data_IF_626040440328
#
_entry.id   IF_626040440328
#
_cell.length_a   1.000
_cell.length_b   1.000
_cell.length_c   1.000
_cell.angle_alpha   90.00
_cell.angle_beta   90.00
_cell.angle_gamma   90.00
#
_symmetry.space_group_name_H-M   'P 1'
#
loop_
_entity.id
_entity.type
_entity.pdbx_description
1 polymer ?
#
# COMPACT_ATOMS: atom_id res chain seq x y z
N UNK A 1 -8.79 -15.26 -20.23
CA UNK A 1 -8.62 -14.10 -19.92
C UNK A 1 -7.78 -13.85 -21.14
N UNK A 2 -8.60 -12.60 -21.94
CA UNK A 2 -7.62 -11.97 -23.10
C UNK A 2 -7.33 -11.17 -23.29
N UNK A 3 -6.12 -10.16 -23.56
CA UNK A 3 -5.66 -9.03 -23.30
C UNK A 3 -4.08 -9.74 -22.99
N UNK A 4 -4.07 -9.87 -21.49
CA UNK A 4 -2.73 -10.01 -20.97
C UNK A 4 -2.00 -11.26 -21.10
N UNK A 5 -0.95 -11.64 -21.49
CA UNK A 5 -0.02 -12.57 -21.41
C UNK A 5 -0.29 -13.79 -20.18
N UNK A 6 -0.97 -14.70 -20.34
CA UNK A 6 -1.03 -15.87 -19.41
C UNK A 6 0.17 -17.20 -19.21
N UNK A 7 1.21 -16.92 -18.04
CA UNK A 7 2.34 -18.08 -17.98
C UNK A 7 1.78 -19.30 -17.41
N UNK A 8 1.95 -20.44 -17.97
CA UNK A 8 1.57 -21.76 -17.20
C UNK A 8 2.47 -21.88 -16.24
N UNK A 9 2.22 -22.00 -14.68
CA UNK A 9 3.47 -21.99 -13.17
C UNK A 9 4.95 -22.95 -13.54
N UNK A 10 4.49 -23.90 -14.20
CA UNK A 10 5.76 -24.93 -14.49
C UNK A 10 6.80 -24.99 -15.47
N UNK A 11 6.36 -23.38 -16.83
CA UNK A 11 7.01 -22.82 -17.24
C UNK A 11 7.93 -21.85 -16.75
N UNK A 12 7.36 -21.29 -15.82
CA UNK A 12 7.86 -20.29 -14.94
C UNK A 12 8.71 -20.43 -14.11
N UNK A 13 8.83 -21.62 -13.42
CA UNK A 13 9.55 -22.54 -12.91
C UNK A 13 10.52 -22.62 -13.50
N UNK A 14 10.15 -23.28 -14.57
CA UNK A 14 11.59 -23.64 -15.36
C UNK A 14 12.46 -22.80 -16.02
N UNK A 15 11.67 -21.76 -15.82
CA UNK A 15 12.58 -20.56 -16.40
C UNK A 15 12.55 -19.10 -16.15
N UNK A 16 12.95 -19.35 -14.68
CA UNK A 16 12.68 -18.52 -13.57
C UNK A 16 13.46 -17.45 -13.99
N UNK A 17 14.96 -17.65 -14.47
CA UNK A 17 15.71 -16.51 -14.52
C UNK A 17 14.78 -15.43 -15.98
N UNK A 18 14.78 -15.71 -16.63
CA UNK A 18 14.03 -15.50 -17.62
C UNK A 18 13.07 -14.42 -17.66
N UNK A 19 12.00 -15.50 -16.84
CA UNK A 19 10.84 -15.06 -16.49
C UNK A 19 10.88 -13.70 -15.66
N UNK A 20 11.90 -13.61 -14.79
CA UNK A 20 11.94 -12.57 -13.48
C UNK A 20 12.93 -10.92 -14.34
N UNK A 21 13.24 -11.25 -15.51
CA UNK A 21 13.95 -10.44 -16.20
C UNK A 21 12.99 -9.81 -17.35
N UNK A 22 12.04 -10.94 -17.55
CA UNK A 22 11.10 -10.49 -18.68
C UNK A 22 10.05 -9.50 -17.82
N UNK A 23 9.44 -10.00 -16.66
CA UNK A 23 8.92 -8.74 -15.82
C UNK A 23 9.53 -7.74 -15.79
N UNK A 24 10.44 -7.81 -14.70
CA UNK A 24 11.00 -6.26 -14.75
C UNK A 24 11.08 -5.33 -16.13
N UNK A 25 11.68 -6.03 -17.38
CA UNK A 25 12.10 -5.28 -18.34
C UNK A 25 11.31 -4.94 -19.67
N UNK A 26 10.27 -5.87 -19.42
CA UNK A 26 9.13 -5.88 -20.32
C UNK A 26 7.58 -5.35 -20.18
N UNK A 27 7.14 -6.69 -19.55
CA UNK A 27 5.58 -6.10 -18.92
C UNK A 27 4.67 -7.44 -18.14
N UNK A 28 3.64 -7.10 -17.25
CA UNK A 28 2.92 -7.99 -16.06
C UNK A 28 2.35 -8.97 -16.80
N UNK A 29 2.77 -9.94 -16.41
CA UNK A 29 1.75 -11.35 -16.70
C UNK A 29 1.11 -11.95 -15.69
N UNK A 30 0.50 -12.73 -16.07
CA UNK A 30 -0.48 -13.66 -15.05
C UNK A 30 -0.14 -15.13 -15.35
N UNK A 31 0.53 -15.72 -14.06
CA UNK A 31 0.90 -17.08 -13.98
C UNK A 31 -0.47 -17.36 -13.55
N UNK A 32 -0.65 -18.86 -13.99
CA UNK A 32 -2.03 -19.49 -14.06
C UNK A 32 -1.43 -20.95 -13.67
N UNK A 33 -1.87 -21.52 -12.08
CA UNK A 33 -1.54 -22.38 -12.20
C UNK A 33 -2.82 -23.19 -11.49
N UNK A 34 -3.54 -24.53 -12.58
CA UNK A 34 -5.01 -24.97 -11.85
C UNK A 34 -5.83 -24.01 -12.31
N UNK A 35 -6.43 -23.13 -11.76
CA UNK A 35 -7.73 -22.10 -11.61
C UNK A 35 -7.57 -20.88 -10.92
N UNK A 36 -6.74 -21.12 -10.11
CA UNK A 36 -5.88 -19.81 -9.94
C UNK A 36 -4.96 -18.63 -10.65
N UNK A 37 -5.07 -17.46 -10.72
CA UNK A 37 -4.15 -17.20 -11.14
C UNK A 37 -3.36 -15.43 -10.05
N UNK A 38 -2.22 -15.76 -10.57
CA UNK A 38 -1.05 -14.68 -9.68
C UNK A 38 -0.73 -13.55 -10.97
N UNK A 39 -1.09 -12.29 -10.45
CA UNK A 39 -0.37 -11.84 -11.04
C UNK A 39 0.88 -10.53 -10.90
N UNK A 40 1.81 -10.99 -11.86
CA UNK A 40 3.33 -10.83 -11.87
C UNK A 40 3.49 -9.11 -12.22
N UNK A 41 4.19 -8.29 -11.48
CA UNK A 41 5.06 -7.36 -12.12
C UNK A 41 6.03 -6.85 -10.92
N UNK A 42 6.84 -5.44 -11.80
CA UNK A 42 7.70 -5.31 -11.38
C UNK A 42 7.15 -4.22 -10.17
N UNK A 43 8.29 -3.87 -9.26
CA UNK A 43 7.81 -2.87 -8.37
C UNK A 43 7.63 -1.59 -8.94
N UNK A 44 8.43 -1.15 -9.48
CA UNK A 44 8.27 0.05 -10.45
C UNK A 44 6.54 0.41 -10.79
N UNK A 45 6.25 -0.92 -11.71
CA UNK A 45 4.74 -0.65 -11.88
C UNK A 45 3.70 -0.85 -11.25
N UNK A 46 4.11 -1.30 -9.56
CA UNK A 46 3.39 -1.69 -8.75
C UNK A 46 3.23 0.07 -8.45
N UNK A 47 4.36 0.93 -8.25
CA UNK A 47 4.33 2.13 -7.89
C UNK A 47 3.41 3.26 -8.61
N UNK A 48 3.41 2.84 -9.76
CA UNK A 48 2.70 3.48 -10.93
C UNK A 48 1.47 3.34 -10.63
N UNK A 49 1.31 1.91 -10.37
CA UNK A 49 -0.35 1.86 -10.16
C UNK A 49 -0.95 2.44 -8.78
N UNK A 50 -0.15 2.65 -7.60
CA UNK A 50 -0.35 2.99 -6.52
C UNK A 50 -0.34 4.36 -6.19
N UNK A 51 0.30 5.10 -6.96
CA UNK A 51 0.75 6.77 -6.52
C UNK A 51 -0.88 7.70 -6.35
N UNK A 52 -1.95 6.82 -7.57
CA UNK A 52 -3.06 7.99 -7.11
C UNK A 52 -3.55 7.60 -5.54
N UNK A 53 -3.22 6.69 -4.70
CA UNK A 53 -3.73 6.29 -3.83
C UNK A 53 -2.79 7.02 -2.67
N UNK A 54 -3.13 7.99 -2.14
CA UNK A 54 -2.39 9.28 -1.00
C UNK A 54 -3.88 9.28 -0.35
N UNK A 55 -3.44 9.36 0.68
CA UNK A 55 -3.88 9.38 1.79
C UNK A 55 -4.47 11.21 2.29
N UNK A 56 -5.98 11.34 2.82
CA UNK A 56 -6.01 12.91 3.08
C UNK A 56 -6.40 12.77 4.44
N UNK A 57 -5.06 14.27 5.12
CA UNK A 57 -5.44 14.42 6.34
C UNK A 57 -6.33 15.42 6.98
N UNK A 58 -6.57 15.73 8.51
CA UNK A 58 -7.40 16.83 8.47
C UNK A 58 -6.99 17.06 9.89
N UNK A 59 -6.46 18.28 10.37
CA UNK A 59 -6.54 19.04 10.76
C UNK A 59 -6.94 19.69 12.01
N UNK A 60 -7.07 19.38 13.41
CA UNK A 60 -8.29 19.86 14.60
C UNK A 60 -7.00 20.99 15.47
N UNK A 61 -7.44 22.04 15.38
CA UNK A 61 -7.01 22.93 16.66
C UNK A 61 -8.04 22.72 18.13
N UNK A 62 -6.79 22.26 18.82
CA UNK A 62 -7.84 21.40 20.25
C UNK A 62 -7.96 23.06 21.25
N UNK A 63 -8.50 22.63 22.29
CA UNK A 63 -8.46 24.07 23.39
C UNK A 63 -7.26 24.61 24.09
N UNK A 64 -6.81 23.07 24.53
CA UNK A 64 -5.25 23.29 25.03
C UNK A 64 -4.01 23.36 24.41
N UNK A 65 -4.16 23.80 22.93
CA UNK A 65 -3.12 24.49 21.61
C UNK A 65 -2.72 23.08 21.02
N UNK A 66 -2.66 21.69 21.39
CA UNK A 66 -2.94 20.64 20.80
C UNK A 66 -3.65 20.85 19.35
N UNK A 67 -2.88 19.44 18.31
CA UNK A 67 -3.13 19.26 17.28
C UNK A 67 -3.45 17.89 17.42
N UNK A 68 -5.12 18.02 16.91
CA UNK A 68 -5.66 16.29 16.65
C UNK A 68 -5.33 16.18 14.79
N UNK A 69 -5.21 15.13 14.25
CA UNK A 69 -4.56 14.88 12.90
C UNK A 69 -5.51 13.79 13.03
N UNK A 70 -6.42 13.63 11.46
CA UNK A 70 -6.77 11.99 10.97
C UNK A 70 -6.79 12.08 9.68
N UNK A 71 -6.91 10.69 9.31
CA UNK A 71 -7.09 10.55 7.91
C UNK A 71 -8.47 10.32 7.54
N UNK A 72 -8.76 10.50 6.17
CA UNK A 72 -10.16 10.04 5.76
C UNK A 72 -10.51 8.47 5.42
N UNK A 73 -9.53 8.43 4.78
CA UNK A 73 -9.51 7.11 3.72
C UNK A 73 -9.34 5.62 4.75
N UNK A 74 -8.83 6.11 5.94
CA UNK A 74 -8.46 5.02 6.91
C UNK A 74 -8.27 5.77 8.32
N UNK A 75 -9.17 4.80 9.03
CA UNK A 75 -9.68 5.59 10.62
C UNK A 75 -8.54 5.81 11.66
N UNK A 76 -7.72 6.55 11.33
CA UNK A 76 -6.82 6.91 12.07
C UNK A 76 -6.41 8.39 12.53
N UNK A 77 -6.58 8.60 13.83
CA UNK A 77 -6.90 9.73 14.94
C UNK A 77 -5.29 9.71 15.92
N UNK A 78 -4.98 10.92 15.89
CA UNK A 78 -4.09 11.30 16.68
C UNK A 78 -3.94 12.32 17.11
N UNK A 79 -3.09 13.14 18.29
CA UNK A 79 -3.29 14.02 18.77
C UNK A 79 -1.55 14.68 18.73
N UNK A 80 -0.57 15.29 18.54
CA UNK A 80 0.46 16.26 18.86
C UNK A 80 0.36 17.17 19.48
N UNK A 81 1.74 17.67 20.41
CA UNK A 81 1.56 18.97 20.31
C UNK A 81 1.53 20.22 19.67
N UNK A 82 2.01 20.07 18.50
CA UNK A 82 2.13 20.75 17.56
C UNK A 82 2.05 20.65 16.25
N UNK A 83 1.79 20.68 14.94
CA UNK A 83 1.54 20.16 13.76
C UNK A 83 2.48 19.42 13.60
N UNK A 84 3.75 19.68 13.09
CA UNK A 84 4.96 18.54 13.05
C UNK A 84 4.73 17.77 13.80
N UNK A 85 4.68 17.18 15.41
CA UNK A 85 4.21 16.04 15.88
C UNK A 85 3.11 15.45 15.88
N UNK A 86 1.94 15.98 15.40
CA UNK A 86 0.68 15.58 15.02
C UNK A 86 0.46 14.59 13.39
N UNK A 87 1.52 15.43 12.67
CA UNK A 87 1.94 14.74 11.35
C UNK A 87 3.05 13.84 11.34
N UNK A 88 3.99 13.57 12.29
CA UNK A 88 5.17 12.41 12.51
C UNK A 88 3.82 11.05 12.96
N UNK A 89 3.30 11.65 14.27
CA UNK A 89 2.14 10.48 14.75
C UNK A 89 1.47 9.98 13.75
N UNK A 90 0.44 10.76 12.77
CA UNK A 90 -0.13 10.05 11.86
C UNK A 90 0.65 9.42 11.02
N UNK A 91 2.07 9.51 10.33
CA UNK A 91 2.48 8.78 9.59
C UNK A 91 3.19 7.57 10.54
N UNK A 92 3.38 7.37 11.86
CA UNK A 92 3.65 6.50 12.28
C UNK A 92 2.60 5.52 12.72
N UNK A 93 1.48 6.26 13.07
CA UNK A 93 0.24 5.38 13.29
C UNK A 93 -0.35 4.43 11.90
N UNK A 94 -0.10 4.95 11.10
CA UNK A 94 -0.56 4.32 8.84
C UNK A 94 0.64 3.37 9.04
N UNK A 95 1.59 3.23 9.48
CA UNK A 95 3.03 2.80 9.09
C UNK A 95 2.49 1.27 9.85
N UNK A 96 2.21 1.39 11.45
CA UNK A 96 1.84 0.24 12.25
C UNK A 96 0.61 -0.16 11.40
N UNK A 97 -0.74 0.43 11.51
CA UNK A 97 -1.80 -0.35 10.63
C UNK A 97 -1.70 -1.24 9.49
N UNK A 98 -0.66 -0.90 8.40
CA UNK A 98 -0.07 -0.93 7.27
C UNK A 98 0.30 -2.43 7.41
N UNK A 99 1.44 -2.31 8.60
CA UNK A 99 2.14 -3.89 9.02
C UNK A 99 1.30 -4.85 9.72
N UNK A 100 0.29 -4.47 10.74
CA UNK A 100 -0.67 -5.28 11.04
C UNK A 100 -1.25 -5.94 10.16
N UNK A 101 -1.76 -5.15 9.26
CA UNK A 101 -3.10 -5.84 8.05
C UNK A 101 -2.05 -6.82 7.15
N UNK A 102 -0.83 -6.18 6.91
CA UNK A 102 -0.03 -7.41 6.10
C UNK A 102 0.56 -8.65 7.24
N UNK A 103 0.69 -8.16 8.07
CA UNK A 103 1.12 -9.56 9.15
C UNK A 103 -0.12 -10.60 8.99
N UNK A 104 -0.93 -10.06 9.81
CA UNK A 104 -2.41 -10.88 9.66
C UNK A 104 -3.21 -10.69 8.52
N UNK A 105 -2.91 -10.76 7.25
CA UNK A 105 -3.10 -10.42 5.90
C UNK A 105 -4.52 -10.82 5.75
N UNK A 106 -4.67 -12.35 5.61
CA UNK A 106 -5.79 -13.21 5.32
C UNK A 106 -7.02 -12.83 6.38
N UNK A 107 -6.92 -12.56 7.96
CA UNK A 107 -7.78 -11.98 8.43
C UNK A 107 -8.42 -10.41 8.21
N UNK A 108 -7.51 -9.54 7.75
CA UNK A 108 -7.58 -7.77 7.57
C UNK A 108 -8.37 -7.98 6.15
N UNK A 109 -7.87 -8.48 5.57
CA UNK A 109 -8.36 -8.25 3.68
C UNK A 109 -9.80 -8.90 3.96
N UNK A 110 -10.60 -10.35 4.34
CA UNK A 110 -11.92 -10.54 4.53
C UNK A 110 -12.44 -9.59 5.29
N UNK A 111 -11.77 -9.13 6.35
CA UNK A 111 -12.87 -8.42 6.98
C UNK A 111 -13.55 -7.31 6.27
N UNK A 112 -15.01 -6.77 6.55
CA UNK A 112 -15.75 -6.13 5.97
C UNK A 112 -15.34 -4.59 6.35
N UNK A 113 -15.05 -3.48 5.23
CA UNK A 113 -14.56 -2.60 5.00
C UNK A 113 -13.37 -2.60 5.32
N UNK A 114 -12.55 -3.38 5.37
CA UNK A 114 -10.92 -3.43 5.66
C UNK A 114 -10.43 -3.87 3.94
N UNK A 115 -11.23 -4.35 3.20
CA UNK A 115 -10.47 -4.64 1.58
C UNK A 115 -10.00 -3.70 1.35
N UNK A 116 -11.00 -2.68 0.76
CA UNK A 116 -10.49 -1.07 0.44
C UNK A 116 -9.53 -0.49 0.66
N UNK A 117 -9.07 -1.04 1.71
CA UNK A 117 -7.76 -0.15 2.41
C UNK A 117 -6.66 -0.82 1.73
N UNK A 118 -6.84 -1.86 0.98
CA UNK A 118 -5.65 -2.26 0.52
C UNK A 118 -4.64 -1.40 -0.02
N UNK A 119 -4.76 -0.62 -1.12
CA UNK A 119 -4.39 0.46 -2.21
C UNK A 119 -3.44 1.00 -1.10
N UNK A 120 -3.83 1.72 -0.04
CA UNK A 120 -3.21 2.79 0.87
C UNK A 120 -2.40 1.98 1.81
N UNK A 121 -2.43 0.43 1.87
CA UNK A 121 -1.98 -0.53 2.78
C UNK A 121 -0.45 -0.26 2.01
N UNK A 122 -0.92 -1.30 0.87
CA UNK A 122 0.51 -1.52 0.32
C UNK A 122 1.50 0.01 -0.33
N UNK A 123 0.58 1.11 -0.80
CA UNK A 123 1.34 2.18 -0.98
C UNK A 123 2.27 2.54 0.12
N UNK A 124 1.86 2.77 1.33
CA UNK A 124 2.21 2.88 2.71
C UNK A 124 3.93 1.45 3.12
N UNK A 125 3.30 0.51 2.60
CA UNK A 125 4.41 -0.82 3.15
C UNK A 125 5.82 -0.37 2.00
N UNK A 126 5.28 0.00 0.22
CA UNK A 126 6.42 0.11 -0.29
C UNK A 126 7.17 1.30 -0.31
N UNK A 127 6.99 2.33 0.95
CA UNK A 127 7.88 3.41 1.04
C UNK A 127 9.01 3.23 2.01
N UNK A 128 10.19 3.78 1.25
CA UNK A 128 11.57 2.96 2.02
C UNK A 128 11.62 3.40 3.85
N UNK A 129 10.59 4.97 3.92
CA UNK A 129 10.81 5.37 5.13
C UNK A 129 9.99 6.39 6.08
N UNK A 130 9.64 6.87 7.02
CA UNK A 130 8.87 7.44 7.35
C UNK A 130 8.71 8.78 6.93
N UNK A 131 9.62 9.34 6.39
CA UNK A 131 9.63 10.70 5.39
C UNK A 131 9.05 10.13 4.20
N UNK A 132 9.26 9.32 3.49
CA UNK A 132 8.08 8.49 1.82
C UNK A 132 6.67 8.34 3.03
N UNK A 133 6.20 7.47 3.71
CA UNK A 133 5.16 7.45 4.32
C UNK A 133 4.64 9.01 4.82
N UNK A 134 5.41 9.99 5.00
CA UNK A 134 4.60 11.16 4.93
C UNK A 134 4.15 11.98 3.62
N UNK A 135 5.22 11.76 2.95
CA UNK A 135 5.05 12.21 1.73
C UNK A 135 3.46 11.61 0.50
N UNK A 136 2.80 10.04 1.14
CA UNK A 136 1.79 9.73 0.40
C UNK A 136 0.25 10.39 1.40
N UNK A 137 0.64 11.24 2.60
CA UNK A 137 -0.07 12.27 3.27
C UNK A 137 -0.71 13.54 2.67
N UNK A 138 -1.79 13.66 1.87
CA UNK A 138 -1.90 15.25 1.96
C UNK A 138 -2.32 16.12 3.48
N UNK A 139 -1.29 17.15 3.65
CA UNK A 139 -1.37 17.45 4.61
C UNK A 139 -2.06 19.07 4.25
N UNK A 140 -3.48 19.76 4.62
CA UNK A 140 -3.75 20.80 3.95
C UNK A 140 -3.09 22.11 4.84
#
# INVERSE_FOLDING_TARGET
>A
MKGMLTLNATEVRKEWGGFIDSIIREKPRLIKRSRDYIFASSLDMLKELLKAYTLTSELFNEEDGSITASLKEIDIVVNGKNKDEAVELLAAGLMEYAEDFYKDFEYWFSTPNRKTHLPYVLNTLIQEDLEGVKGIIKIP
#
